data_IF_717795793584
#
_entry.id   IF_717795793584
#
_cell.length_a   1.000
_cell.length_b   1.000
_cell.length_c   1.000
_cell.angle_alpha   90.00
_cell.angle_beta   90.00
_cell.angle_gamma   90.00
#
_symmetry.space_group_name_H-M   'P 1'
#
loop_
_entity.id
_entity.type
_entity.pdbx_description
1 polymer ?
#
# COMPACT_ATOMS: atom_id res chain seq x y z
N UNK A 1 -11.24 -26.48 0.54
CA UNK A 1 -10.77 -25.69 1.45
C UNK A 1 -11.19 -24.60 1.81
N UNK A 2 -11.34 -23.71 3.50
CA UNK A 2 -11.84 -22.68 3.67
C UNK A 2 -11.23 -21.58 2.52
N UNK A 3 -11.56 -20.37 2.48
CA UNK A 3 -11.13 -19.35 1.83
C UNK A 3 -10.32 -18.88 3.16
N UNK A 4 -9.15 -18.19 2.92
CA UNK A 4 -8.01 -17.11 3.58
C UNK A 4 -8.53 -16.02 3.48
N UNK A 5 -8.04 -15.24 4.86
CA UNK A 5 -7.96 -13.99 4.97
C UNK A 5 -7.47 -13.18 3.79
N UNK A 6 -6.40 -13.88 2.94
CA UNK A 6 -5.62 -13.12 2.12
C UNK A 6 -7.10 -13.20 0.72
N UNK A 7 -7.70 -14.01 0.78
CA UNK A 7 -8.42 -14.41 -0.63
C UNK A 7 -9.90 -13.09 0.27
N UNK A 8 -10.40 -13.15 0.87
CA UNK A 8 -11.19 -11.72 1.27
C UNK A 8 -10.34 -10.30 0.91
N UNK A 9 -9.24 -10.40 1.43
CA UNK A 9 -8.31 -8.99 1.27
C UNK A 9 -8.50 -8.51 -0.36
N UNK A 10 -8.35 -9.81 -1.40
CA UNK A 10 -8.03 -10.16 -2.72
C UNK A 10 -9.99 -9.23 -3.13
N UNK A 11 -10.63 -10.00 -2.45
CA UNK A 11 -11.72 -9.32 -2.70
C UNK A 11 -12.28 -8.02 -2.82
N UNK A 12 -11.86 -7.54 -1.63
CA UNK A 12 -11.16 -6.05 -1.41
C UNK A 12 -10.72 -5.44 -2.45
N UNK A 13 -9.45 -5.56 -2.79
CA UNK A 13 -8.94 -4.87 -3.96
C UNK A 13 -9.51 -5.19 -5.10
N UNK A 14 -10.00 -5.97 -5.77
CA UNK A 14 -10.67 -6.37 -6.72
C UNK A 14 -12.03 -5.57 -7.05
N UNK A 15 -12.41 -5.02 -5.52
CA UNK A 15 -13.98 -4.26 -5.55
C UNK A 15 -13.78 -2.90 -5.83
N UNK A 16 -12.34 -2.50 -4.89
CA UNK A 16 -12.05 -1.16 -5.24
C UNK A 16 -11.24 -0.61 -6.07
N UNK A 17 -10.91 -1.61 -7.20
CA UNK A 17 -9.93 -1.42 -8.38
C UNK A 17 -11.48 -0.87 -9.49
N UNK A 18 -12.62 -1.95 -9.23
CA UNK A 18 -13.48 -1.43 -10.06
C UNK A 18 -14.65 -0.38 -9.95
N UNK A 19 -14.89 -0.07 -9.01
CA UNK A 19 -15.11 1.15 -8.28
C UNK A 19 -13.95 2.84 -8.72
N UNK A 20 -12.97 2.56 -9.23
CA UNK A 20 -11.98 3.63 -9.54
C UNK A 20 -11.17 4.14 -8.62
N UNK A 21 -10.49 2.82 -7.47
CA UNK A 21 -9.25 3.24 -7.07
C UNK A 21 -9.24 3.38 -5.64
N UNK A 22 -8.19 3.32 -4.56
CA UNK A 22 -8.12 2.90 -3.17
C UNK A 22 -7.85 4.93 -2.97
N UNK A 23 -8.83 4.96 -1.95
CA UNK A 23 -8.94 6.54 -1.53
C UNK A 23 -7.37 6.92 -0.90
N UNK A 24 -7.43 7.96 -1.02
CA UNK A 24 -6.10 8.30 -0.05
C UNK A 24 -5.34 7.90 1.24
N UNK A 25 -4.31 7.68 1.90
CA UNK A 25 -4.90 7.05 2.88
C UNK A 25 -5.36 7.70 3.94
N UNK A 26 -4.60 8.59 3.92
CA UNK A 26 -5.04 9.04 5.22
C UNK A 26 -6.87 9.57 4.99
N UNK A 27 -7.04 9.40 4.05
CA UNK A 27 -8.67 9.50 4.06
C UNK A 27 -9.28 8.49 4.48
N UNK A 28 -8.46 6.97 4.08
CA UNK A 28 -8.56 5.94 4.83
C UNK A 28 -8.31 5.66 6.12
N UNK A 29 -7.54 6.19 6.74
CA UNK A 29 -7.37 6.42 8.30
C UNK A 29 -8.70 7.75 8.95
N UNK A 30 -9.32 8.49 8.03
CA UNK A 30 -10.37 9.12 8.50
C UNK A 30 -11.87 8.36 8.65
N UNK A 31 -11.86 7.53 7.63
CA UNK A 31 -13.09 6.78 7.66
C UNK A 31 -12.83 5.50 8.87
N UNK A 32 -11.71 4.61 8.94
CA UNK A 32 -11.60 3.78 10.27
C UNK A 32 -12.22 4.57 11.37
N UNK A 33 -11.66 5.97 11.52
CA UNK A 33 -12.86 6.40 13.28
C UNK A 33 -14.01 6.54 12.82
N UNK A 34 -14.51 6.97 11.90
CA UNK A 34 -15.53 6.95 11.40
C UNK A 34 -16.56 5.76 11.49
N UNK A 35 -16.21 4.45 11.53
CA UNK A 35 -16.84 3.23 11.21
C UNK A 35 -16.66 3.05 12.66
N UNK A 36 -15.67 3.27 13.16
CA UNK A 36 -15.22 3.26 14.54
C UNK A 36 -16.12 3.74 15.65
N UNK A 37 -16.67 4.90 15.40
CA UNK A 37 -17.51 5.64 15.54
C UNK A 37 -18.83 4.76 16.12
N UNK A 38 -19.50 4.72 14.95
CA UNK A 38 -20.64 4.07 14.81
C UNK A 38 -20.88 3.09 15.51
N UNK A 39 -19.71 2.08 15.49
CA UNK A 39 -19.55 0.53 15.79
C UNK A 39 -19.46 0.61 17.85
N UNK A 40 -19.08 1.88 17.90
CA UNK A 40 -18.77 2.23 19.61
C UNK A 40 -20.33 2.66 19.97
N UNK A 41 -21.19 3.02 19.13
CA UNK A 41 -22.84 3.47 19.55
C UNK A 41 -23.35 2.17 19.69
N UNK A 42 -23.10 1.53 18.51
CA UNK A 42 -23.67 0.37 18.83
C UNK A 42 -23.56 -0.54 19.96
N UNK A 43 -22.71 -0.59 20.47
CA UNK A 43 -21.84 -1.55 21.42
C UNK A 43 -22.28 -0.49 22.90
N UNK A 44 -22.54 0.76 22.97
CA UNK A 44 -23.11 1.01 24.16
C UNK A 44 -24.68 1.30 24.17
N UNK A 45 -25.23 0.86 23.42
CA UNK A 45 -27.00 1.04 23.54
C UNK A 45 -27.11 -0.48 23.88
N UNK A 46 -28.47 -0.93 24.54
CA UNK A 46 -29.06 -2.06 24.98
C UNK A 46 -29.33 -3.19 24.31
N UNK A 47 -29.95 -2.67 22.99
CA UNK A 47 -30.28 -3.16 22.23
C UNK A 47 -29.68 -3.10 20.95
N UNK A 48 -28.12 -4.03 20.34
CA UNK A 48 -27.48 -3.66 19.51
C UNK A 48 -28.17 -4.76 18.40
N UNK A 49 -28.44 -4.02 17.14
CA UNK A 49 -28.94 -4.76 16.05
C UNK A 49 -28.20 -5.16 15.86
N UNK A 50 -27.83 -6.94 15.27
CA UNK A 50 -26.79 -7.45 14.98
C UNK A 50 -26.51 -7.73 13.86
N UNK A 51 -27.35 -6.65 12.72
CA UNK A 51 -27.22 -6.52 11.61
C UNK A 51 -26.39 -4.88 11.34
N UNK A 52 -26.45 -4.40 11.76
CA UNK A 52 -25.94 -2.98 11.72
C UNK A 52 -24.32 -3.19 12.44
N UNK A 53 -24.66 -4.11 13.50
CA UNK A 53 -22.97 -4.57 13.91
C UNK A 53 -22.38 -4.99 13.37
N UNK A 54 -22.63 -5.89 12.15
CA UNK A 54 -22.54 -6.62 11.38
C UNK A 54 -21.58 -6.44 10.07
N UNK A 55 -22.53 -4.91 10.11
CA UNK A 55 -22.34 -4.04 9.00
C UNK A 55 -21.00 -3.44 9.36
N UNK A 56 -21.17 -2.63 10.31
CA UNK A 56 -19.61 -1.92 10.91
C UNK A 56 -18.35 -2.43 11.33
N UNK A 57 -18.12 -3.61 11.49
CA UNK A 57 -17.50 -4.86 11.79
C UNK A 57 -16.95 -5.84 10.27
N UNK A 58 -17.61 -5.24 9.26
CA UNK A 58 -17.06 -5.46 8.01
C UNK A 58 -17.07 -4.24 7.40
N UNK A 59 -17.35 -2.87 7.59
CA UNK A 59 -16.79 -1.85 7.08
C UNK A 59 -15.51 -2.20 7.30
N UNK A 60 -15.28 -1.79 8.71
CA UNK A 60 -13.70 -1.59 9.27
C UNK A 60 -12.79 -2.80 8.54
N UNK A 61 -12.68 -3.79 8.51
CA UNK A 61 -12.25 -5.26 7.98
C UNK A 61 -12.33 -4.43 5.98
N UNK A 62 -12.50 -3.95 5.28
CA UNK A 62 -12.89 -3.40 4.27
C UNK A 62 -11.61 -2.56 4.25
N UNK A 63 -12.43 -1.39 5.09
CA UNK A 63 -11.24 -0.19 4.96
C UNK A 63 -9.50 -0.63 5.55
N UNK A 64 -9.88 -1.33 6.37
CA UNK A 64 -8.51 -1.53 6.72
C UNK A 64 -7.72 -2.66 5.70
N UNK A 65 -8.12 -3.43 5.18
CA UNK A 65 -8.02 -4.01 4.12
C UNK A 65 -7.10 -3.66 3.23
N UNK A 66 -8.23 -2.33 2.51
CA UNK A 66 -8.00 -1.46 1.20
C UNK A 66 -6.31 -0.75 1.84
N UNK A 67 -6.58 0.20 2.57
CA UNK A 67 -5.64 0.56 3.76
C UNK A 67 -4.01 -0.48 3.28
N UNK A 68 -4.22 -1.66 3.79
CA UNK A 68 -2.98 -2.35 3.49
C UNK A 68 -2.68 -2.97 2.38
N UNK A 69 -3.77 -2.96 1.27
CA UNK A 69 -3.10 -3.15 -0.14
C UNK A 69 -2.44 -1.76 -0.32
N UNK A 70 -2.38 -0.81 -0.37
CA UNK A 70 -1.92 0.64 -0.55
C UNK A 70 -0.20 0.30 -0.40
N UNK A 71 -0.03 -0.44 0.46
CA UNK A 71 1.31 -0.87 0.91
C UNK A 71 2.11 -2.13 0.70
N UNK A 72 1.02 -2.85 -0.33
CA UNK A 72 1.49 -4.45 -0.69
C UNK A 72 1.32 -5.59 0.75
N UNK A 73 0.68 -4.97 1.88
CA UNK A 73 0.67 -5.76 2.93
C UNK A 73 0.13 -7.42 1.77
N UNK A 74 0.48 -8.47 2.70
CA UNK A 74 0.38 -9.88 2.55
C UNK A 74 -0.28 -9.88 4.04
N UNK A 75 -1.71 -10.40 4.33
CA UNK A 75 -2.42 -10.64 5.62
C UNK A 75 -2.17 -11.80 5.59
N UNK A 76 -2.03 -12.89 4.93
CA UNK A 76 -1.33 -14.29 5.13
C UNK A 76 -0.28 -14.34 5.98
N UNK A 77 1.14 -13.40 5.16
CA UNK A 77 2.22 -13.40 6.22
C UNK A 77 2.29 -12.92 7.32
N UNK A 78 0.93 -11.86 7.42
CA UNK A 78 1.32 -11.18 8.45
C UNK A 78 0.99 -12.07 10.06
N UNK A 79 -0.19 -12.66 9.73
CA UNK A 79 -0.89 -13.14 10.41
C UNK A 79 0.15 -14.74 10.72
N UNK A 80 0.32 -15.40 9.69
CA UNK A 80 1.64 -16.64 10.14
C UNK A 80 2.89 -16.08 11.17
N UNK A 81 3.23 -15.52 10.34
CA UNK A 81 4.01 -14.31 11.40
C UNK A 81 4.39 -14.19 13.17
N UNK A 82 2.63 -13.35 13.12
CA UNK A 82 1.87 -13.80 14.81
C UNK A 82 1.91 -14.97 15.11
N UNK A 83 2.04 -16.10 14.66
CA UNK A 83 0.92 -17.71 14.89
C UNK A 83 0.34 -17.61 14.84
N UNK A 84 -0.51 -17.42 14.10
CA UNK A 84 -2.12 -17.24 13.48
C UNK A 84 -2.47 -18.07 12.01
N UNK A 85 -3.31 -18.68 12.32
CA UNK A 85 -4.25 -19.58 11.33
C UNK A 85 -4.50 -18.80 9.85
N UNK A 86 -4.41 -18.86 9.11
CA UNK A 86 -4.72 -18.07 7.76
C UNK A 86 -6.31 -18.61 7.45
N UNK A 87 -6.59 -19.60 7.54
CA UNK A 87 -7.98 -20.09 7.06
C UNK A 87 -9.35 -19.48 7.72
N UNK A 88 -10.28 -18.63 7.69
CA UNK A 88 -10.99 -18.34 8.02
C UNK A 88 -12.32 -18.81 9.20
N UNK A 89 -12.26 -20.53 8.66
CA UNK A 89 -12.68 -21.14 9.66
C UNK A 89 -12.30 -21.72 11.49
N UNK A 90 -10.79 -21.34 10.51
CA UNK A 90 -9.56 -21.90 11.89
C UNK A 90 -9.71 -20.49 12.62
N UNK A 91 -9.70 -19.28 12.17
CA UNK A 91 -9.39 -18.02 12.81
C UNK A 91 -10.38 -18.07 13.60
N UNK A 92 -12.09 -17.65 13.69
CA UNK A 92 -12.85 -18.22 14.34
C UNK A 92 -12.49 -19.04 15.81
N UNK A 93 -11.94 -20.11 15.04
CA UNK A 93 -12.12 -21.43 16.50
C UNK A 93 -10.21 -20.69 16.95
N UNK A 94 -9.29 -20.66 16.64
CA UNK A 94 -8.14 -20.15 17.01
C UNK A 94 -7.89 -18.96 17.61
N UNK A 95 -8.51 -17.99 17.87
CA UNK A 95 -8.40 -16.86 18.18
C UNK A 95 -8.93 -16.28 19.91
N UNK A 96 -7.81 -15.92 20.70
CA UNK A 96 -8.65 -15.81 22.31
C UNK A 96 -9.53 -15.31 22.15
N UNK A 97 -10.50 -15.38 23.20
CA UNK A 97 -11.51 -14.92 23.71
C UNK A 97 -11.10 -13.08 24.20
N UNK A 98 -11.81 -12.53 23.43
CA UNK A 98 -11.70 -11.14 24.58
C UNK A 98 -13.32 -11.21 26.12
N UNK A 99 -13.00 -11.02 26.53
CA UNK A 99 -13.37 -10.96 28.29
C UNK A 99 -15.04 -9.83 27.69
N UNK A 100 -15.35 -9.00 27.37
CA UNK A 100 -16.29 -8.23 27.29
C UNK A 100 -16.19 -7.17 25.75
N UNK A 101 -17.25 -6.84 24.84
CA UNK A 101 -17.36 -5.69 24.18
C UNK A 101 -16.48 -5.08 24.02
N UNK A 102 -16.43 -4.07 25.85
CA UNK A 102 -15.77 -2.90 26.04
C UNK A 102 -14.44 -3.01 25.92
N UNK A 103 -13.75 -4.33 26.16
CA UNK A 103 -12.39 -4.75 26.18
C UNK A 103 -11.90 -4.93 24.37
N UNK A 104 -13.02 -5.41 23.99
CA UNK A 104 -12.75 -5.55 22.27
C UNK A 104 -12.41 -4.23 21.23
N UNK A 105 -13.72 -3.08 21.91
CA UNK A 105 -13.88 -2.02 21.39
C UNK A 105 -12.33 -0.75 21.81
N UNK A 106 -12.11 -1.26 22.80
CA UNK A 106 -11.06 -0.62 23.52
C UNK A 106 -9.22 -1.05 22.60
N UNK A 107 -9.19 -2.38 22.45
CA UNK A 107 -8.24 -3.07 21.83
C UNK A 107 -8.36 -2.18 19.91
N UNK A 108 -9.49 -2.82 19.53
CA UNK A 108 -9.51 -1.62 17.80
C UNK A 108 -8.74 -0.15 18.00
N UNK A 109 -9.30 0.55 18.81
CA UNK A 109 -9.28 1.69 18.91
C UNK A 109 -7.72 2.14 19.09
N UNK A 110 -7.03 1.33 20.36
CA UNK A 110 -5.72 1.25 20.34
C UNK A 110 -4.77 0.62 18.94
N UNK A 111 -5.74 -0.29 17.78
CA UNK A 111 -4.75 -0.99 16.88
C UNK A 111 -5.26 0.60 15.56
N UNK A 112 -6.25 1.27 15.72
CA UNK A 112 -6.38 2.31 14.58
C UNK A 112 -5.35 3.35 15.15
N UNK A 113 -4.79 3.92 16.53
CA UNK A 113 -3.95 4.74 16.98
C UNK A 113 -2.75 4.48 16.72
N UNK A 114 -2.25 2.87 16.71
CA UNK A 114 -1.03 2.56 16.03
C UNK A 114 -1.32 2.44 14.37
N UNK A 115 -2.19 2.64 13.80
CA UNK A 115 -1.88 2.63 12.48
C UNK A 115 -2.16 3.86 11.79
N UNK A 116 -2.63 5.05 12.62
CA UNK A 116 -2.86 6.51 12.36
C UNK A 116 -1.06 7.03 12.99
N UNK A 117 -0.47 6.67 13.93
CA UNK A 117 0.73 6.63 14.16
C UNK A 117 1.52 6.45 12.65
N UNK A 118 1.61 5.52 12.16
CA UNK A 118 2.79 4.56 10.94
C UNK A 118 2.40 5.55 10.11
N UNK A 119 0.86 5.73 9.43
CA UNK A 119 -0.03 6.46 8.20
C UNK A 119 1.02 7.94 8.27
N UNK A 120 0.77 8.34 9.55
CA UNK A 120 1.27 9.77 9.87
C UNK A 120 2.61 10.14 9.57
N UNK A 121 3.61 8.91 9.52
CA UNK A 121 4.93 8.99 9.14
C UNK A 121 5.19 9.07 7.87
N UNK A 122 3.96 8.07 6.91
CA UNK A 122 4.42 7.61 5.69
C UNK A 122 3.68 8.74 4.89
N UNK A 123 2.54 9.08 5.41
CA UNK A 123 1.57 10.47 4.92
C UNK A 123 1.87 11.97 5.19
N UNK A 124 1.96 11.53 6.13
CA UNK A 124 1.79 13.10 7.05
C UNK A 124 3.40 13.83 6.98
N UNK A 125 3.29 15.05 7.91
CA UNK A 125 4.25 16.27 7.94
C UNK A 125 5.61 15.31 8.68
N UNK A 126 5.25 14.54 9.50
CA UNK A 126 5.96 14.13 11.03
C UNK A 126 6.97 13.18 10.64
N UNK A 127 8.10 13.81 10.73
CA UNK A 127 9.61 13.27 10.81
C UNK A 127 8.93 11.93 11.89
N UNK A 128 9.51 10.51 11.51
CA UNK A 128 9.85 9.48 13.08
C UNK A 128 10.73 9.85 13.66
N UNK A 129 10.62 9.36 14.73
CA UNK A 129 11.96 9.75 16.16
C UNK A 129 12.99 8.81 15.83
N UNK A 130 14.04 8.69 16.09
CA UNK A 130 15.15 7.32 16.46
C UNK A 130 15.19 6.35 16.92
N UNK A 131 14.80 7.04 18.29
CA UNK A 131 14.00 6.36 19.58
C UNK A 131 12.64 5.40 19.21
N UNK A 132 12.23 5.23 17.97
CA UNK A 132 10.83 4.87 17.90
C UNK A 132 10.46 3.53 17.27
N UNK A 133 10.61 2.46 17.98
CA UNK A 133 10.20 1.15 18.13
C UNK A 133 9.69 0.86 15.50
N UNK A 134 10.71 0.30 15.16
CA UNK A 134 9.91 0.12 14.23
C UNK A 134 9.25 -1.54 13.94
N UNK A 135 7.87 -0.66 13.37
CA UNK A 135 6.79 -1.34 13.10
C UNK A 135 6.33 -1.12 11.93
N UNK A 136 5.20 -2.15 11.41
CA UNK A 136 5.26 -2.26 9.92
C UNK A 136 3.58 -2.00 10.41
N UNK A 137 2.59 -0.98 9.56
CA UNK A 137 1.69 -1.24 8.94
C UNK A 137 0.72 -2.42 8.82
N UNK A 138 1.15 -3.17 8.43
CA UNK A 138 0.86 -4.61 7.66
C UNK A 138 0.35 -5.70 8.87
N UNK A 139 1.58 -5.52 9.96
CA UNK A 139 1.51 -5.70 11.36
C UNK A 139 0.27 -5.38 12.00
N UNK A 140 0.14 -4.37 12.13
CA UNK A 140 -0.75 -3.28 12.94
C UNK A 140 -2.66 -3.39 12.66
N UNK A 141 -2.03 -3.90 11.32
CA UNK A 141 -3.88 -4.00 10.56
C UNK A 141 -3.57 -5.73 11.02
N UNK A 142 -3.20 -6.31 10.91
CA UNK A 142 -3.25 -8.18 11.16
C UNK A 142 -3.61 -8.09 12.34
N UNK A 143 -3.46 -7.17 13.09
CA UNK A 143 -3.41 -7.23 14.95
C UNK A 143 -4.80 -6.70 15.20
N UNK A 144 -5.44 -5.37 14.17
CA UNK A 144 -6.61 -5.00 14.33
C UNK A 144 -7.56 -5.96 13.52
N UNK A 145 -7.54 -6.73 12.55
CA UNK A 145 -8.27 -7.99 12.21
C UNK A 145 -8.35 -8.98 12.97
N UNK A 146 -7.41 -9.52 13.86
CA UNK A 146 -7.28 -10.03 14.73
C UNK A 146 -8.38 -9.93 16.15
N UNK A 147 -8.14 -8.61 16.60
CA UNK A 147 -9.37 -7.98 17.68
C UNK A 147 -10.52 -7.94 17.21
N UNK A 148 -10.88 -7.49 15.52
CA UNK A 148 -12.05 -7.49 14.72
C UNK A 148 -12.45 -9.22 15.11
N UNK A 149 -12.18 -9.48 14.57
CA UNK A 149 -12.83 -11.40 14.13
C UNK A 149 -13.17 -11.45 16.32
N UNK A 150 -12.13 -11.37 16.88
CA UNK A 150 -12.41 -11.80 18.00
C UNK A 150 -13.85 -10.90 18.86
N UNK A 151 -14.13 -9.76 18.28
CA UNK A 151 -15.15 -8.89 18.47
C UNK A 151 -16.21 -9.44 18.13
N UNK A 152 -16.18 -9.72 16.79
CA UNK A 152 -17.22 -11.03 15.89
C UNK A 152 -17.61 -12.02 16.39
N UNK A 153 -16.88 -12.64 17.17
CA UNK A 153 -17.08 -14.22 17.78
C UNK A 153 -17.67 -13.45 18.92
N UNK A 154 -17.50 -12.87 19.85
CA UNK A 154 -18.09 -12.98 21.07
C UNK A 154 -19.54 -12.02 20.89
N UNK A 155 -19.90 -11.68 20.05
CA UNK A 155 -21.12 -11.53 19.31
C UNK A 155 -21.94 -12.21 18.10
N UNK A 156 -21.49 -13.23 18.24
CA UNK A 156 -21.81 -14.01 17.32
C UNK A 156 -22.02 -14.05 15.74
N UNK A 157 -21.46 -12.65 15.46
CA UNK A 157 -21.01 -12.32 14.17
C UNK A 157 -20.43 -13.43 13.04
N UNK A 158 -21.16 -13.75 11.73
CA UNK A 158 -20.30 -14.18 10.86
C UNK A 158 -19.68 -13.14 9.97
N UNK A 159 -18.75 -12.29 10.73
CA UNK A 159 -17.87 -11.07 10.21
C UNK A 159 -17.74 -11.60 8.73
N UNK A 160 -17.16 -12.35 7.93
CA UNK A 160 -16.92 -12.64 6.75
C UNK A 160 -17.94 -13.04 5.43
N UNK A 161 -19.06 -13.44 6.51
CA UNK A 161 -20.50 -13.02 5.37
C UNK A 161 -21.03 -11.51 5.42
N UNK A 162 -20.70 -10.77 6.08
CA UNK A 162 -21.16 -9.46 6.33
C UNK A 162 -20.41 -8.83 5.31
N UNK A 163 -18.84 -9.09 5.38
CA UNK A 163 -18.40 -9.09 4.39
C UNK A 163 -18.51 -8.82 2.89
N UNK A 164 -18.87 -10.20 2.86
CA UNK A 164 -19.40 -10.58 0.93
C UNK A 164 -20.55 -9.77 0.72
N UNK A 165 -21.70 -9.85 1.71
CA UNK A 165 -22.71 -8.79 1.59
C UNK A 165 -22.25 -7.20 0.79
N UNK A 166 -21.34 -7.05 1.83
CA UNK A 166 -20.92 -5.57 1.21
C UNK A 166 -20.65 -5.43 0.38
N UNK A 167 -19.17 -6.15 -0.24
CA UNK A 167 -18.52 -5.75 -1.62
C UNK A 167 -19.05 -6.72 -2.54
N UNK A 168 -20.94 -7.70 -2.41
CA UNK A 168 -21.59 -7.79 -3.50
C UNK A 168 -22.40 -6.66 -4.06
N UNK A 169 -22.91 -5.68 -2.82
CA UNK A 169 -23.53 -4.42 -2.99
C UNK A 169 -23.30 -3.38 -3.46
N UNK A 170 -21.55 -2.80 -3.04
CA UNK A 170 -20.92 -1.59 -3.49
C UNK A 170 -20.11 -1.52 -4.89
N UNK A 171 -20.46 -2.74 -5.78
CA UNK A 171 -20.09 -2.91 -7.00
C UNK A 171 -21.26 -2.66 -8.40
N UNK A 172 -22.71 -2.60 -7.12
CA UNK A 172 -23.87 -2.36 -8.34
C UNK A 172 -24.64 -0.83 -8.07
N UNK A 173 -23.89 -0.75 -6.51
CA UNK A 173 -24.17 0.89 -6.33
C UNK A 173 -23.50 1.87 -6.79
N UNK A 174 -22.00 1.76 -6.71
CA UNK A 174 -21.02 2.99 -6.31
C UNK A 174 -19.79 3.16 -7.55
N UNK A 175 -20.61 3.22 -8.70
CA UNK A 175 -19.47 2.59 -9.99
C UNK A 175 -19.25 4.17 -10.52
N UNK A 176 -19.79 5.10 -9.86
CA UNK A 176 -19.58 6.67 -10.34
C UNK A 176 -19.38 7.34 -9.21
N UNK A 177 -19.23 7.01 -7.67
CA UNK A 177 -19.06 7.81 -6.40
C UNK A 177 -18.07 8.40 -6.08
N UNK A 178 -16.73 7.53 -6.80
CA UNK A 178 -15.49 8.29 -6.54
C UNK A 178 -14.49 8.46 -7.66
N UNK A 179 -14.04 9.56 -6.82
CA UNK A 179 -13.18 10.00 -7.96
C UNK A 179 -11.51 9.50 -7.77
N UNK A 180 -11.25 9.37 -9.00
CA UNK A 180 -10.15 8.55 -9.32
C UNK A 180 -8.87 8.96 -8.51
N UNK A 181 -8.65 8.46 -7.90
CA UNK A 181 -7.10 8.99 -6.64
C UNK A 181 -5.84 7.61 -6.83
N UNK A 182 -4.88 8.39 -8.23
CA UNK A 182 -3.81 7.55 -8.46
C UNK A 182 -3.30 6.92 -6.29
N UNK A 183 -3.23 5.82 -6.83
CA UNK A 183 -2.47 4.91 -6.00
C UNK A 183 -1.54 4.08 -6.78
N UNK A 184 -0.08 4.05 -6.38
CA UNK A 184 1.29 3.09 -7.35
C UNK A 184 0.90 2.12 -7.28
N UNK A 185 -0.17 1.10 -6.63
CA UNK A 185 -0.10 -0.27 -6.54
C UNK A 185 -1.49 -0.71 -7.37
N UNK A 186 -1.83 0.57 -8.38
CA UNK A 186 -3.20 0.20 -9.46
C UNK A 186 -2.74 1.03 -10.26
N UNK A 187 -1.95 2.10 -10.61
CA UNK A 187 -1.36 2.62 -11.99
C UNK A 187 -0.87 1.81 -12.93
N UNK A 188 -1.50 2.13 -13.74
CA UNK A 188 -1.56 0.88 -15.44
C UNK A 188 0.31 0.71 -15.47
N UNK A 189 1.02 1.72 -15.46
CA UNK A 189 2.58 0.90 -15.06
C UNK A 189 2.67 -0.33 -14.55
N UNK A 190 2.63 -0.60 -13.63
CA UNK A 190 2.59 -1.97 -12.79
C UNK A 190 2.11 -2.90 -13.91
N UNK A 191 0.74 -2.99 -14.26
CA UNK A 191 0.53 -3.80 -15.03
C UNK A 191 0.93 -4.18 -16.46
N UNK A 192 1.53 -2.83 -17.17
CA UNK A 192 2.60 -3.12 -18.35
C UNK A 192 3.94 -3.80 -17.74
N UNK A 193 4.47 -3.42 -16.63
CA UNK A 193 5.44 -4.17 -16.03
C UNK A 193 5.48 -5.65 -15.56
N UNK A 194 3.74 -6.13 -15.14
CA UNK A 194 4.26 -7.64 -14.86
C UNK A 194 3.89 -8.51 -16.33
N UNK A 195 3.22 -7.69 -17.15
CA UNK A 195 3.63 -8.28 -18.62
C UNK A 195 5.16 -8.45 -19.08
N UNK A 196 5.65 -7.56 -18.75
CA UNK A 196 7.20 -7.43 -19.46
C UNK A 196 7.56 -8.46 -19.16
N UNK A 197 7.71 -8.33 -17.25
CA UNK A 197 8.72 -8.82 -16.52
C UNK A 197 8.80 -10.86 -16.67
N UNK A 198 7.33 -11.23 -17.23
CA UNK A 198 6.93 -12.52 -17.27
C UNK A 198 8.05 -13.62 -18.20
N UNK A 199 8.66 -14.80 -17.17
CA UNK A 199 9.82 -15.37 -17.33
C UNK A 199 11.06 -14.88 -17.05
N UNK A 200 11.28 -13.72 -16.62
CA UNK A 200 12.42 -12.87 -16.21
C UNK A 200 12.31 -12.63 -14.74
N UNK A 201 14.00 -13.07 -14.15
CA UNK A 201 13.95 -12.74 -12.74
C UNK A 201 13.20 -11.76 -11.69
N UNK A 202 12.89 -10.75 -12.37
CA UNK A 202 11.86 -9.94 -11.81
C UNK A 202 10.50 -10.23 -11.87
N UNK A 203 9.81 -10.88 -12.69
CA UNK A 203 8.36 -11.64 -12.33
C UNK A 203 8.04 -12.24 -10.79
N UNK A 204 8.93 -12.53 -10.09
CA UNK A 204 8.89 -12.79 -8.55
C UNK A 204 8.78 -12.18 -7.76
N UNK A 205 8.86 -10.47 -7.95
CA UNK A 205 8.61 -9.19 -6.86
C UNK A 205 7.35 -9.40 -6.93
N UNK A 206 7.06 -9.21 -5.03
CA UNK A 206 5.30 -8.98 -4.79
C UNK A 206 5.06 -7.57 -4.84
N UNK A 207 5.81 -7.02 -3.76
CA UNK A 207 5.62 -5.80 -3.60
C UNK A 207 5.99 -4.03 -4.20
N UNK A 208 6.10 -4.21 -5.21
CA UNK A 208 6.07 -3.38 -6.40
C UNK A 208 5.10 -2.06 -6.18
N UNK A 209 5.42 -0.96 -6.69
CA UNK A 209 5.05 0.45 -7.13
C UNK A 209 5.19 0.92 -7.94
N UNK A 210 4.18 1.45 -8.87
CA UNK A 210 4.03 1.92 -9.72
C UNK A 210 4.16 3.28 -10.27
N UNK A 211 4.71 4.05 -11.27
CA UNK A 211 4.75 5.04 -11.43
C UNK A 211 3.38 5.91 -12.08
N UNK A 212 2.90 6.67 -11.78
CA UNK A 212 1.87 7.62 -11.95
C UNK A 212 1.90 7.30 -13.75
N UNK A 213 0.54 7.67 -14.10
CA UNK A 213 0.29 7.06 -16.25
C UNK A 213 0.73 7.80 -16.46
N UNK A 214 1.60 7.34 -17.77
CA UNK A 214 2.59 8.73 -18.21
C UNK A 214 1.91 9.28 -19.74
N UNK A 215 1.68 11.09 -19.90
CA UNK A 215 0.88 11.90 -20.37
C UNK A 215 1.71 12.01 -21.82
N UNK A 216 1.65 11.76 -23.22
CA UNK A 216 1.97 11.34 -23.63
C UNK A 216 2.09 13.38 -24.34
N UNK A 217 0.95 14.03 -24.05
CA UNK A 217 1.10 15.56 -24.47
C UNK A 217 1.87 16.24 -23.60
N UNK A 218 2.57 15.69 -22.33
CA UNK A 218 3.40 16.33 -21.35
C UNK A 218 5.08 16.23 -21.63
N UNK A 219 6.06 17.20 -21.45
CA UNK A 219 7.28 17.06 -21.35
C UNK A 219 7.72 15.47 -20.80
N UNK A 220 9.08 14.79 -20.59
CA UNK A 220 9.68 14.23 -19.42
C UNK A 220 9.27 14.57 -18.01
N UNK A 221 10.05 16.13 -18.18
CA UNK A 221 9.98 16.42 -16.67
C UNK A 221 9.21 16.60 -16.07
N UNK A 222 7.59 16.93 -16.41
CA UNK A 222 6.11 16.95 -16.16
C UNK A 222 5.68 15.48 -15.64
N UNK A 223 5.82 14.79 -16.70
CA UNK A 223 5.49 13.37 -16.12
C UNK A 223 6.21 12.90 -14.71
N UNK A 224 7.52 13.47 -15.11
CA UNK A 224 8.80 12.74 -13.44
C UNK A 224 7.85 13.69 -12.60
N UNK A 225 7.20 15.26 -12.55
CA UNK A 225 6.71 15.92 -11.14
C UNK A 225 5.57 15.59 -11.31
N UNK A 226 5.06 14.87 -11.89
CA UNK A 226 3.43 13.98 -11.41
C UNK A 226 4.23 12.85 -10.34
N UNK A 227 4.98 11.32 -11.11
CA UNK A 227 5.48 10.77 -9.76
C UNK A 227 6.15 10.82 -8.90
N UNK A 228 6.70 12.05 -8.74
CA UNK A 228 7.64 12.69 -7.57
C UNK A 228 6.64 11.96 -6.38
N UNK A 229 5.48 12.95 -6.15
CA UNK A 229 5.03 12.71 -4.71
C UNK A 229 5.35 10.75 -4.76
N UNK A 230 5.11 10.10 -5.39
CA UNK A 230 5.31 8.49 -5.39
C UNK A 230 6.44 7.88 -4.84
N UNK A 231 7.02 8.81 -5.58
CA UNK A 231 8.83 8.38 -5.49
C UNK A 231 9.22 8.69 -4.24
N UNK A 232 8.71 10.11 -4.04
CA UNK A 232 9.30 10.67 -2.00
C UNK A 232 8.20 9.69 -0.69
N UNK A 233 7.37 9.05 -1.52
CA UNK A 233 6.71 8.19 -0.22
C UNK A 233 7.44 6.61 -0.21
N UNK A 234 7.72 6.17 -1.67
CA UNK A 234 8.32 5.07 -1.64
C UNK A 234 9.46 5.08 -0.91
N UNK A 235 10.65 5.96 -0.90
CA UNK A 235 11.49 6.21 0.08
C UNK A 235 10.97 6.29 1.39
N UNK A 236 9.90 6.46 1.90
CA UNK A 236 9.42 6.39 3.43
C UNK A 236 9.22 5.47 3.61
N UNK A 237 8.69 4.57 2.68
CA UNK A 237 7.90 3.40 2.98
C UNK A 237 8.81 2.41 2.84
N UNK A 238 9.70 2.24 1.53
CA UNK A 238 10.00 1.17 1.58
C UNK A 238 10.83 0.12 3.11
N UNK A 239 11.64 0.85 3.41
CA UNK A 239 12.16 -0.34 4.13
C UNK A 239 12.01 -0.57 5.47
N UNK A 240 10.48 0.17 5.89
CA UNK A 240 9.28 -0.47 7.05
C UNK A 240 8.63 -1.40 6.36
N UNK A 241 7.72 -1.27 5.29
CA UNK A 241 6.86 -2.34 4.63
C UNK A 241 7.66 -3.53 3.94
N UNK A 242 9.20 -3.35 3.45
CA UNK A 242 9.82 -4.17 2.56
C UNK A 242 9.65 -4.34 1.18
N UNK A 243 9.25 -3.06 0.63
CA UNK A 243 8.92 -2.38 -0.65
C UNK A 243 9.90 -3.14 -1.72
N UNK A 244 9.83 -3.79 -2.90
CA UNK A 244 10.68 -4.79 -3.27
C UNK A 244 11.55 -3.56 -4.41
N UNK A 245 10.55 -3.28 -5.23
CA UNK A 245 10.85 -1.91 -6.43
C UNK A 245 9.58 -0.88 -6.70
N UNK A 246 10.31 0.20 -7.24
CA UNK A 246 9.87 0.92 -7.91
C UNK A 246 9.77 1.16 -9.71
N UNK A 247 8.69 0.62 -9.85
CA UNK A 247 8.71 0.86 -11.50
C UNK A 247 8.34 2.29 -11.86
N UNK A 248 9.04 2.52 -12.75
CA UNK A 248 8.73 4.46 -13.92
C UNK A 248 8.92 3.75 -14.43
N UNK A 249 7.56 4.39 -15.65
CA UNK A 249 7.40 4.18 -17.03
C UNK A 249 7.58 5.43 -18.00
N UNK A 250 8.47 5.22 -18.53
CA UNK A 250 8.00 6.30 -19.77
C UNK A 250 8.41 5.73 -21.20
N UNK A 251 6.89 6.02 -22.20
CA UNK A 251 6.60 5.70 -23.20
C UNK A 251 6.92 6.94 -24.23
N UNK A 252 7.82 6.50 -25.24
CA UNK A 252 8.21 7.69 -26.64
C UNK A 252 9.05 7.08 -27.23
N UNK A 253 8.86 6.66 -28.82
CA UNK A 253 9.92 6.22 -29.09
C UNK A 253 11.27 7.62 -29.13
N UNK A 254 10.95 8.91 -28.89
CA UNK A 254 12.55 9.84 -28.98
C UNK A 254 13.51 9.40 -27.62
N UNK A 255 12.61 8.73 -27.00
CA UNK A 255 13.54 8.50 -25.50
C UNK A 255 14.24 7.30 -25.46
N UNK A 256 13.97 6.93 -26.26
CA UNK A 256 14.97 5.56 -25.94
C UNK A 256 15.36 4.75 -27.85
N UNK A 257 15.32 5.71 -28.85
CA UNK A 257 15.58 5.69 -30.47
C UNK A 257 16.52 4.68 -30.72
N UNK A 258 18.08 5.46 -29.75
CA UNK A 258 19.20 5.02 -29.84
C UNK A 258 19.40 4.86 -28.19
N UNK A 259 20.94 4.11 -28.26
CA UNK A 259 21.52 4.23 -26.99
C UNK A 259 21.81 5.42 -26.69
N UNK A 260 22.58 6.36 -26.88
CA UNK A 260 22.85 7.74 -26.48
C UNK A 260 21.58 8.44 -26.15
N UNK A 261 20.27 8.33 -26.99
CA UNK A 261 19.37 9.19 -26.40
C UNK A 261 18.76 8.30 -25.41
N UNK A 262 18.58 7.16 -25.13
CA UNK A 262 17.95 6.19 -23.92
C UNK A 262 19.02 6.61 -22.53
N UNK A 263 20.80 6.32 -22.81
CA UNK A 263 21.82 6.83 -22.06
C UNK A 263 21.03 8.55 -21.39
N UNK A 264 20.99 9.41 -22.52
CA UNK A 264 20.71 11.16 -21.74
C UNK A 264 18.92 10.77 -20.96
N UNK A 265 18.21 10.01 -21.56
CA UNK A 265 16.94 10.05 -20.80
C UNK A 265 17.24 9.40 -19.06
N UNK A 266 17.74 8.52 -19.09
CA UNK A 266 18.14 7.92 -17.86
C UNK A 266 18.93 8.90 -17.10
N UNK A 267 19.70 9.31 -17.31
CA UNK A 267 20.58 10.88 -16.95
C UNK A 267 19.94 11.70 -16.39
N UNK A 268 18.66 12.25 -17.68
CA UNK A 268 17.99 13.08 -16.80
C UNK A 268 17.15 12.55 -15.81
N UNK A 269 16.39 11.34 -15.95
CA UNK A 269 15.24 10.80 -15.02
C UNK A 269 16.08 10.92 -13.38
N UNK A 270 17.10 10.49 -13.22
CA UNK A 270 18.39 10.25 -12.23
C UNK A 270 18.47 11.60 -11.84
N UNK A 271 19.26 12.58 -12.69
CA UNK A 271 19.68 13.71 -11.88
C UNK A 271 17.93 14.69 -11.96
N UNK A 272 16.66 14.32 -12.19
CA UNK A 272 15.79 15.20 -11.90
C UNK A 272 15.11 14.38 -10.44
N UNK A 273 14.89 13.28 -9.83
CA UNK A 273 14.61 12.46 -8.79
C UNK A 273 15.72 13.32 -7.89
N UNK A 274 16.82 13.01 -7.74
CA UNK A 274 18.02 13.39 -7.09
C UNK A 274 17.69 14.94 -6.44
N UNK A 275 17.38 15.86 -7.56
CA UNK A 275 17.30 17.74 -7.04
C UNK A 275 16.53 17.61 -6.33
N UNK A 276 15.41 16.44 -5.53
CA UNK A 276 14.31 16.49 -5.00
C UNK A 276 14.73 15.70 -3.52
N UNK A 277 16.06 15.08 -3.69
CA UNK A 277 16.62 14.43 -2.40
C UNK A 277 16.49 15.14 -1.22
N UNK A 278 15.79 15.00 0.07
CA UNK A 278 16.27 15.94 1.26
C UNK A 278 17.35 15.93 1.78
N UNK A 279 17.89 15.03 1.52
CA UNK A 279 19.63 14.92 2.25
C UNK A 279 20.44 15.60 1.48
N UNK A 280 20.46 15.98 0.16
CA UNK A 280 21.36 16.51 0.00
C UNK A 280 22.12 18.12 0.50
N UNK A 281 22.92 17.97 0.82
CA UNK A 281 24.10 18.83 1.17
C UNK A 281 23.98 18.31 2.92
N UNK A 282 23.74 17.12 2.97
CA UNK A 282 23.59 16.26 4.91
C UNK A 282 24.52 15.29 4.48
N UNK A 283 24.77 14.50 3.50
CA UNK A 283 25.26 13.04 3.43
C UNK A 283 26.49 13.27 2.27
N UNK A 284 27.28 13.27 2.71
CA UNK A 284 28.74 12.86 1.32
C UNK A 284 28.45 12.12 0.32
N UNK A 285 27.75 11.21 0.61
CA UNK A 285 27.61 10.05 -0.82
C UNK A 285 26.08 10.26 -1.54
N UNK A 286 25.51 11.52 -0.98
CA UNK A 286 24.57 12.15 -1.80
C UNK A 286 24.82 13.60 -2.47
N UNK A 287 26.40 13.84 -1.99
CA UNK A 287 26.41 15.50 -2.86
C UNK A 287 27.33 15.46 -4.18
N UNK A 288 27.46 13.97 -4.42
CA UNK A 288 27.97 13.53 -5.95
C UNK A 288 27.37 12.63 -6.23
N UNK A 289 26.92 13.37 -7.61
CA UNK A 289 25.61 12.37 -8.96
C UNK A 289 26.81 11.21 -9.46
N UNK A 290 27.59 11.62 -9.40
CA UNK A 290 29.03 10.40 -10.39
C UNK A 290 28.28 10.39 -11.47
N UNK A 291 27.32 11.02 -12.01
CA UNK A 291 27.09 10.51 -13.67
C UNK A 291 27.65 10.89 -14.67
N UNK A 292 28.91 10.38 -14.35
CA UNK A 292 30.20 10.27 -15.44
C UNK A 292 29.72 8.56 -16.00
N UNK A 293 29.78 8.13 -15.16
CA UNK A 293 29.48 6.51 -15.37
C UNK A 293 27.98 5.68 -15.52
N UNK A 294 27.53 5.36 -16.03
CA UNK A 294 26.17 4.60 -15.98
C UNK A 294 26.20 3.05 -15.02
N UNK A 295 27.43 3.36 -14.49
CA UNK A 295 27.56 2.63 -13.56
C UNK A 295 27.09 2.95 -11.76
N UNK A 296 26.65 4.30 -11.47
CA UNK A 296 26.21 5.05 -10.35
C UNK A 296 24.88 4.11 -9.47
N UNK A 297 25.54 4.43 -8.25
CA UNK A 297 24.31 3.51 -7.30
C UNK A 297 23.70 5.35 -6.77
N UNK A 298 22.61 5.39 -7.53
CA UNK A 298 21.30 6.22 -7.13
C UNK A 298 21.32 6.21 -5.81
N UNK A 299 21.27 7.42 -5.33
CA UNK A 299 20.50 7.64 -3.82
C UNK A 299 19.37 9.10 -3.99
N UNK A 300 18.80 8.42 -2.74
CA UNK A 300 17.33 8.80 -2.40
C UNK A 300 17.19 8.90 -1.19
N UNK A 301 16.66 9.59 -0.30
CA UNK A 301 16.07 9.77 0.84
C UNK A 301 16.67 8.63 1.72
N UNK A 302 18.28 9.30 1.62
CA UNK A 302 19.16 8.35 2.78
C UNK A 302 18.93 6.71 2.29
N UNK A 303 17.94 6.11 1.27
CA UNK A 303 18.09 4.74 1.07
C UNK A 303 19.52 4.82 -0.30
N UNK A 304 20.28 4.21 -0.59
CA UNK A 304 20.89 3.28 -2.05
C UNK A 304 19.90 2.32 -2.82
N UNK A 305 20.02 2.86 -4.50
CA UNK A 305 19.10 2.06 -5.70
C UNK A 305 19.96 1.54 -6.26
N UNK A 306 19.70 0.37 -6.32
CA UNK A 306 20.16 -0.12 -7.90
C UNK A 306 18.94 0.21 -8.94
N UNK A 307 19.62 0.19 -9.86
CA UNK A 307 18.70 0.67 -11.38
C UNK A 307 18.94 0.18 -12.40
N UNK A 308 18.00 -0.48 -13.04
CA UNK A 308 16.99 -1.53 -13.89
C UNK A 308 16.80 -1.28 -15.27
N UNK A 309 17.51 -0.52 -16.22
CA UNK A 309 16.73 -0.20 -17.71
C UNK A 309 15.84 -1.23 -18.10
N UNK A 310 14.85 -1.34 -18.87
CA UNK A 310 14.15 -2.43 -19.38
C UNK A 310 13.52 -1.94 -20.95
N UNK A 311 13.70 -2.27 -21.90
CA UNK A 311 12.94 -1.43 -23.05
C UNK A 311 12.23 -2.79 -23.63
N UNK A 312 10.83 -2.21 -23.98
CA UNK A 312 9.91 -2.96 -24.57
C UNK A 312 9.42 -1.87 -25.65
N UNK A 313 9.06 -2.50 -26.85
CA UNK A 313 8.91 -1.48 -27.52
C UNK A 313 9.08 -0.05 -28.21
N UNK A 314 7.79 0.54 -27.40
CA UNK A 314 8.53 2.33 -27.74
C UNK A 314 8.70 2.80 -25.99
N UNK A 315 8.52 2.20 -25.13
CA UNK A 315 8.53 2.42 -23.81
C UNK A 315 10.00 1.93 -23.03
N UNK A 316 10.29 2.85 -21.99
CA UNK A 316 11.58 2.31 -21.11
C UNK A 316 10.66 2.30 -19.94
N UNK A 317 10.62 1.39 -19.10
CA UNK A 317 10.66 1.16 -17.77
C UNK A 317 12.33 1.64 -17.00
N UNK A 318 12.18 1.84 -16.32
CA UNK A 318 13.10 1.81 -14.87
C UNK A 318 12.72 1.69 -13.85
N UNK A 319 13.33 0.24 -13.37
CA UNK A 319 13.06 -0.39 -12.33
C UNK A 319 13.87 0.25 -11.05
N UNK A 320 13.42 0.56 -9.94
CA UNK A 320 14.84 0.89 -8.80
C UNK A 320 14.02 0.11 -7.51
N UNK A 321 15.63 -0.39 -7.12
CA UNK A 321 15.39 -1.56 -6.34
C UNK A 321 16.25 -1.25 -5.18
N UNK A 322 15.48 -0.86 -3.82
CA UNK A 322 16.35 -0.14 -2.73
C UNK A 322 17.33 -1.58 -2.22
N UNK A 323 18.14 -0.97 -1.50
CA UNK A 323 19.17 -1.84 -0.69
C UNK A 323 19.20 -0.79 0.63
N UNK A 324 18.38 -2.51 1.09
CA UNK A 324 18.56 -1.93 3.06
C UNK A 324 19.71 -2.44 3.85
N UNK A 325 19.95 -1.77 4.31
CA UNK A 325 21.12 -2.44 5.24
C UNK A 325 20.90 -2.50 6.61
#
# INVERSE_FOLDING_TARGET
MSETIRDYQQKVDKTVRELGGYWRPLSGLARVIEELGELSELIMTSESDREELGGELADLFIITASVGNQYCTDLNEELSLMGYPIHIDELYHGISLINNKKEGLMKLIIRAGQIARILNHYEGDKKKKPTEKKRRLGEEIAKFNIDLIALANLNNIPLFTYVDQILDRDVVRDKNRFDITHDPTTEPSLDHFRELTKGTPYESLKKVWGSYEWDESLSLEKNLQNTLPTFQRFGKVGENEGLEALVLEIVGEEFISDEENRNKTIQRVLQFFHRYDPYIGQEPDVNDLGLHELTFRFHYYGLEFEWIPMVDQQTLFILFIPQYH
#
